data_IF_863445661006
#
_entry.id   IF_863445661006
#
_cell.length_a   1.000
_cell.length_b   1.000
_cell.length_c   1.000
_cell.angle_alpha   90.00
_cell.angle_beta   90.00
_cell.angle_gamma   90.00
#
_symmetry.space_group_name_H-M   'P 1'
#
loop_
_entity.id
_entity.type
_entity.pdbx_description
1 polymer ?
2 polymer ?
3 polymer ?
4 non-polymer ?
5 non-polymer ?
6 water ?
#
loop_
_entity_poly.entity_id
_entity_poly.type
_entity_poly.pdbx_seq_one_letter_code
_entity_poly.pdbx_strand_id
2 'polydeoxyribonucleotide' '(DA)(DG)(DG)(DA)(DC)(DC)(DOC)' ?
3 'polydeoxyribonucleotide' '(DT)(BRU)(DG)(DG)(DG)(DT)(DC)(DC)(DT)' ?
#
# COMPACT_ATOMS: atom_id res chain seq x y z
N UNK A 1 11.38 21.59 -15.01
CA UNK A 1 10.67 20.78 -13.95
C UNK A 1 10.35 21.64 -12.71
N UNK A 2 9.17 21.43 -12.14
CA UNK A 2 8.74 22.18 -10.95
C UNK A 2 7.37 21.73 -10.45
N UNK A 3 6.36 21.82 -11.32
CA UNK A 3 5.00 21.43 -10.97
C UNK A 3 4.65 20.04 -11.45
N UNK A 4 4.39 19.13 -10.52
CA UNK A 4 4.05 17.77 -10.88
C UNK A 4 2.57 17.45 -10.86
N UNK A 5 2.20 16.38 -11.55
CA UNK A 5 0.84 15.89 -11.59
C UNK A 5 0.95 14.42 -11.22
N UNK A 6 0.69 14.13 -9.96
CA UNK A 6 0.80 12.78 -9.44
C UNK A 6 -0.58 12.17 -9.26
N UNK A 7 -0.66 10.85 -9.36
CA UNK A 7 -1.93 10.18 -9.17
C UNK A 7 -1.76 9.00 -8.21
N UNK A 8 -2.70 8.88 -7.28
CA UNK A 8 -2.67 7.81 -6.33
C UNK A 8 -3.85 6.87 -6.58
N UNK A 9 -3.54 5.63 -6.96
CA UNK A 9 -4.58 4.62 -7.24
C UNK A 9 -4.67 3.67 -6.08
N UNK A 10 -5.87 3.56 -5.51
CA UNK A 10 -6.12 2.69 -4.35
C UNK A 10 -7.34 1.78 -4.57
N UNK A 11 -7.09 0.48 -4.74
CA UNK A 11 -8.16 -0.49 -4.96
C UNK A 11 -9.04 -0.78 -3.75
N UNK A 12 -10.33 -0.84 -4.01
CA UNK A 12 -11.33 -1.11 -2.99
C UNK A 12 -11.26 -2.55 -2.47
N UNK A 13 -11.30 -2.71 -1.15
CA UNK A 13 -11.22 -4.02 -0.49
C UNK A 13 -10.62 -5.08 -1.42
N UNK A 14 -9.44 -4.77 -1.93
CA UNK A 14 -8.71 -5.63 -2.87
C UNK A 14 -8.88 -7.15 -2.76
N UNK A 15 -8.64 -7.73 -1.59
CA UNK A 15 -8.79 -9.18 -1.46
C UNK A 15 -10.21 -9.67 -1.71
N UNK A 16 -11.19 -8.97 -1.17
CA UNK A 16 -12.58 -9.37 -1.38
C UNK A 16 -12.84 -9.31 -2.87
N UNK A 17 -12.35 -8.25 -3.49
CA UNK A 17 -12.55 -8.04 -4.92
C UNK A 17 -12.02 -9.23 -5.73
N UNK A 18 -10.91 -9.83 -5.28
CA UNK A 18 -10.34 -10.96 -5.99
C UNK A 18 -11.16 -12.23 -5.72
N UNK A 19 -11.51 -12.45 -4.45
CA UNK A 19 -12.30 -13.61 -4.08
C UNK A 19 -13.64 -13.59 -4.81
N UNK A 20 -14.26 -12.41 -4.88
CA UNK A 20 -15.56 -12.29 -5.55
C UNK A 20 -15.49 -12.60 -7.03
N UNK A 21 -14.40 -12.18 -7.68
CA UNK A 21 -14.26 -12.47 -9.09
C UNK A 21 -14.12 -13.98 -9.25
N UNK A 22 -13.47 -14.62 -8.27
CA UNK A 22 -13.29 -16.07 -8.28
C UNK A 22 -14.66 -16.75 -8.27
N UNK A 23 -15.33 -16.71 -7.12
CA UNK A 23 -16.65 -17.31 -6.98
C UNK A 23 -17.71 -16.20 -6.90
N UNK A 24 -18.33 -15.86 -8.05
CA UNK A 24 -19.36 -14.83 -8.18
C UNK A 24 -20.49 -14.91 -7.16
N UNK A 25 -20.92 -16.13 -6.84
CA UNK A 25 -21.99 -16.34 -5.87
C UNK A 25 -21.74 -15.55 -4.60
N UNK A 26 -20.49 -15.12 -4.41
CA UNK A 26 -20.11 -14.35 -3.24
C UNK A 26 -20.49 -12.87 -3.33
N UNK A 27 -20.76 -12.39 -4.54
CA UNK A 27 -21.15 -10.99 -4.72
C UNK A 27 -22.42 -10.68 -3.93
N UNK A 28 -22.75 -9.39 -3.83
CA UNK A 28 -23.94 -8.90 -3.12
C UNK A 28 -24.16 -9.52 -1.72
N UNK A 29 -23.42 -10.57 -1.42
CA UNK A 29 -23.50 -11.23 -0.12
C UNK A 29 -22.35 -10.69 0.70
N UNK A 30 -22.60 -10.40 1.99
CA UNK A 30 -21.50 -9.88 2.81
C UNK A 30 -20.32 -10.86 2.84
N UNK A 31 -19.20 -10.44 2.24
CA UNK A 31 -18.01 -11.29 2.19
C UNK A 31 -16.84 -10.70 2.93
N UNK A 32 -16.29 -11.49 3.84
CA UNK A 32 -15.14 -11.06 4.62
C UNK A 32 -13.98 -12.01 4.36
N UNK A 33 -12.76 -11.49 4.24
CA UNK A 33 -11.62 -12.35 4.01
C UNK A 33 -10.92 -12.56 5.34
N UNK A 34 -10.66 -13.83 5.65
CA UNK A 34 -10.07 -14.20 6.92
C UNK A 34 -8.64 -14.76 6.86
N UNK A 35 -7.86 -14.36 7.86
CA UNK A 35 -6.48 -14.83 8.03
C UNK A 35 -6.42 -15.13 9.52
N UNK A 36 -6.31 -16.41 9.86
CA UNK A 36 -6.30 -16.80 11.25
C UNK A 36 -7.63 -16.37 11.88
N UNK A 37 -7.57 -15.59 12.96
CA UNK A 37 -8.79 -15.16 13.61
C UNK A 37 -9.12 -13.72 13.28
N UNK A 38 -8.71 -13.28 12.10
CA UNK A 38 -8.98 -11.92 11.71
C UNK A 38 -9.69 -11.82 10.39
N UNK A 39 -10.47 -10.75 10.25
CA UNK A 39 -11.19 -10.47 9.02
C UNK A 39 -10.42 -9.26 8.50
N UNK A 40 -9.37 -9.56 7.75
CA UNK A 40 -8.48 -8.54 7.20
C UNK A 40 -9.21 -7.53 6.30
N UNK A 41 -10.13 -7.99 5.48
CA UNK A 41 -10.88 -7.09 4.61
C UNK A 41 -12.24 -7.73 4.31
N UNK A 42 -13.16 -6.93 3.75
CA UNK A 42 -14.50 -7.41 3.42
C UNK A 42 -15.10 -6.51 2.35
N UNK A 43 -16.06 -7.05 1.60
CA UNK A 43 -16.70 -6.26 0.56
C UNK A 43 -17.58 -5.20 1.23
N UNK A 44 -17.99 -4.19 0.49
CA UNK A 44 -18.79 -3.12 1.05
C UNK A 44 -20.12 -3.54 1.62
N UNK A 45 -20.72 -4.56 1.01
CA UNK A 45 -22.00 -5.09 1.48
C UNK A 45 -21.85 -5.35 2.98
N UNK A 46 -20.76 -6.01 3.37
CA UNK A 46 -20.49 -6.35 4.77
C UNK A 46 -20.13 -5.12 5.64
N UNK A 47 -19.39 -4.16 5.07
CA UNK A 47 -19.02 -2.97 5.81
C UNK A 47 -20.27 -2.24 6.24
N UNK A 48 -21.29 -2.32 5.41
CA UNK A 48 -22.58 -1.68 5.69
C UNK A 48 -23.16 -2.27 6.96
N UNK A 49 -22.98 -3.58 7.12
CA UNK A 49 -23.52 -4.29 8.28
C UNK A 49 -22.62 -4.23 9.52
N UNK A 50 -21.63 -3.34 9.51
CA UNK A 50 -20.77 -3.20 10.68
C UNK A 50 -19.39 -3.87 10.66
N UNK A 51 -19.12 -4.66 9.63
CA UNK A 51 -17.83 -5.33 9.54
C UNK A 51 -16.71 -4.34 9.20
N UNK A 52 -15.79 -4.14 10.13
CA UNK A 52 -14.67 -3.22 9.93
C UNK A 52 -13.41 -4.05 9.72
N UNK A 53 -12.53 -3.59 8.84
CA UNK A 53 -11.31 -4.33 8.56
C UNK A 53 -10.52 -4.63 9.81
N UNK A 54 -9.78 -5.72 9.78
CA UNK A 54 -8.99 -6.15 10.92
C UNK A 54 -9.88 -6.19 12.17
N UNK A 55 -10.93 -7.01 12.09
CA UNK A 55 -11.88 -7.19 13.18
C UNK A 55 -11.92 -8.67 13.54
N UNK A 56 -11.98 -8.98 14.83
CA UNK A 56 -12.03 -10.36 15.29
C UNK A 56 -13.17 -11.11 14.59
N UNK A 57 -12.92 -12.36 14.21
CA UNK A 57 -13.96 -13.13 13.53
C UNK A 57 -15.22 -13.14 14.36
N UNK A 58 -15.07 -13.25 15.67
CA UNK A 58 -16.22 -13.25 16.58
C UNK A 58 -16.92 -11.91 16.53
N UNK A 59 -16.25 -10.84 16.96
CA UNK A 59 -16.81 -9.50 16.94
C UNK A 59 -17.46 -9.25 15.57
N UNK A 60 -17.00 -10.00 14.58
CA UNK A 60 -17.48 -9.89 13.19
C UNK A 60 -18.79 -10.60 12.91
N UNK A 61 -18.97 -11.78 13.50
CA UNK A 61 -20.20 -12.52 13.28
C UNK A 61 -21.28 -12.10 14.27
N UNK A 62 -20.88 -11.61 15.44
CA UNK A 62 -21.86 -11.15 16.42
C UNK A 62 -22.21 -9.70 16.10
N UNK A 63 -21.92 -9.30 14.87
CA UNK A 63 -22.20 -7.96 14.37
C UNK A 63 -22.94 -8.19 13.05
N UNK A 64 -22.70 -9.35 12.46
CA UNK A 64 -23.30 -9.76 11.20
C UNK A 64 -23.29 -11.29 11.14
N UNK A 65 -24.18 -11.94 11.91
CA UNK A 65 -24.30 -13.40 11.98
C UNK A 65 -24.73 -14.03 10.65
N UNK A 66 -24.13 -13.58 9.56
CA UNK A 66 -24.48 -14.11 8.24
C UNK A 66 -23.28 -13.96 7.30
N UNK A 67 -22.33 -13.14 7.74
CA UNK A 67 -21.11 -12.88 6.98
C UNK A 67 -20.47 -14.14 6.43
N UNK A 68 -20.14 -14.14 5.14
CA UNK A 68 -19.48 -15.29 4.53
C UNK A 68 -17.98 -15.03 4.63
N UNK A 69 -17.22 -16.04 5.05
CA UNK A 69 -15.79 -15.90 5.18
C UNK A 69 -15.01 -16.86 4.29
N UNK A 70 -13.94 -16.35 3.67
CA UNK A 70 -13.07 -17.18 2.84
C UNK A 70 -11.70 -16.96 3.43
N UNK A 71 -10.82 -17.94 3.26
CA UNK A 71 -9.49 -17.82 3.80
C UNK A 71 -8.58 -17.09 2.85
N UNK A 72 -7.86 -16.10 3.38
CA UNK A 72 -6.94 -15.33 2.56
C UNK A 72 -5.52 -15.38 3.10
N UNK A 73 -5.13 -16.53 3.65
CA UNK A 73 -3.81 -16.72 4.21
C UNK A 73 -2.77 -16.94 3.12
N UNK A 74 -3.24 -17.29 1.93
CA UNK A 74 -2.41 -17.52 0.77
C UNK A 74 -2.53 -16.31 -0.14
N UNK A 75 -1.49 -15.47 -0.15
CA UNK A 75 -1.49 -14.26 -0.96
C UNK A 75 -1.08 -14.45 -2.42
N UNK A 76 -1.17 -15.66 -2.93
CA UNK A 76 -0.75 -15.92 -4.31
C UNK A 76 -1.56 -15.22 -5.38
N UNK A 77 -2.88 -15.39 -5.33
CA UNK A 77 -3.74 -14.77 -6.32
C UNK A 77 -3.79 -13.26 -6.17
N UNK A 78 -3.79 -12.79 -4.93
CA UNK A 78 -3.83 -11.36 -4.66
C UNK A 78 -2.59 -10.70 -5.25
N UNK A 79 -1.44 -11.32 -4.95
CA UNK A 79 -0.17 -10.83 -5.41
C UNK A 79 -0.18 -10.81 -6.93
N UNK A 80 -0.59 -11.91 -7.52
CA UNK A 80 -0.61 -11.97 -8.97
C UNK A 80 -1.46 -10.87 -9.57
N UNK A 81 -2.59 -10.57 -8.93
CA UNK A 81 -3.47 -9.53 -9.42
C UNK A 81 -2.87 -8.15 -9.16
N UNK A 82 -2.15 -8.02 -8.05
CA UNK A 82 -1.51 -6.77 -7.69
C UNK A 82 -0.52 -6.33 -8.76
N UNK A 83 0.22 -7.27 -9.35
CA UNK A 83 1.18 -6.94 -10.41
C UNK A 83 0.52 -6.68 -11.75
N UNK A 84 -0.62 -7.33 -11.96
CA UNK A 84 -1.35 -7.10 -13.18
C UNK A 84 -1.80 -5.64 -13.17
N UNK A 85 -2.19 -5.14 -12.00
CA UNK A 85 -2.63 -3.75 -11.90
C UNK A 85 -1.45 -2.80 -12.13
N UNK A 86 -0.35 -3.06 -11.43
CA UNK A 86 0.84 -2.23 -11.60
C UNK A 86 1.30 -2.18 -13.07
N UNK A 87 1.40 -3.32 -13.71
CA UNK A 87 1.82 -3.37 -15.12
C UNK A 87 0.96 -2.51 -16.02
N UNK A 88 -0.36 -2.70 -15.93
CA UNK A 88 -1.28 -1.90 -16.72
C UNK A 88 -1.01 -0.41 -16.50
N UNK A 89 -0.76 0.01 -15.26
CA UNK A 89 -0.48 1.42 -15.02
C UNK A 89 0.86 1.84 -15.59
N UNK A 90 1.79 0.89 -15.65
CA UNK A 90 3.13 1.14 -16.19
C UNK A 90 3.01 1.44 -17.68
N UNK A 91 1.95 0.95 -18.29
CA UNK A 91 1.71 1.16 -19.71
C UNK A 91 1.46 2.63 -19.95
N UNK A 92 0.57 3.23 -19.17
CA UNK A 92 0.25 4.65 -19.30
C UNK A 92 1.53 5.46 -19.13
N UNK A 93 2.26 5.19 -18.04
CA UNK A 93 3.51 5.87 -17.77
C UNK A 93 4.37 4.92 -16.95
N UNK A 94 5.58 4.66 -17.42
CA UNK A 94 6.52 3.75 -16.76
C UNK A 94 6.84 3.95 -15.28
N UNK A 95 6.94 5.19 -14.84
CA UNK A 95 7.29 5.44 -13.44
C UNK A 95 6.14 5.24 -12.48
N UNK A 96 6.03 4.01 -11.99
CA UNK A 96 4.97 3.60 -11.07
C UNK A 96 5.51 3.03 -9.75
N UNK A 97 5.04 3.58 -8.63
CA UNK A 97 5.45 3.12 -7.32
C UNK A 97 4.34 2.35 -6.62
N UNK A 98 4.66 1.14 -6.16
CA UNK A 98 3.69 0.30 -5.48
C UNK A 98 3.76 0.59 -3.99
N UNK A 99 2.62 0.60 -3.33
CA UNK A 99 2.63 0.79 -1.90
C UNK A 99 1.73 -0.32 -1.41
N UNK A 100 2.30 -1.47 -1.10
CA UNK A 100 1.52 -2.59 -0.63
C UNK A 100 0.95 -3.29 -1.86
N UNK A 101 0.04 -4.24 -1.66
CA UNK A 101 -0.55 -4.94 -2.80
C UNK A 101 -1.66 -4.15 -3.49
N UNK A 102 -2.26 -3.20 -2.80
CA UNK A 102 -3.38 -2.47 -3.39
C UNK A 102 -3.18 -0.98 -3.72
N UNK A 103 -1.93 -0.50 -3.71
CA UNK A 103 -1.69 0.91 -4.02
C UNK A 103 -0.56 1.22 -4.98
N UNK A 104 -0.79 2.22 -5.82
CA UNK A 104 0.20 2.62 -6.81
C UNK A 104 0.23 4.13 -7.00
N UNK A 105 1.43 4.67 -7.19
CA UNK A 105 1.63 6.09 -7.47
C UNK A 105 2.18 6.14 -8.90
N UNK A 106 1.73 7.14 -9.65
CA UNK A 106 2.17 7.29 -11.03
C UNK A 106 2.44 8.77 -11.27
N UNK A 107 3.61 9.07 -11.80
CA UNK A 107 3.96 10.44 -12.09
C UNK A 107 3.47 10.73 -13.49
N UNK A 108 2.35 11.42 -13.57
CA UNK A 108 1.72 11.78 -14.84
C UNK A 108 2.21 13.10 -15.41
N UNK A 109 3.19 13.71 -14.75
CA UNK A 109 3.72 15.01 -15.18
C UNK A 109 4.11 15.08 -16.66
N UNK A 110 4.90 14.11 -17.10
CA UNK A 110 5.35 14.09 -18.48
C UNK A 110 4.22 13.81 -19.45
N UNK A 111 3.24 13.02 -19.01
CA UNK A 111 2.12 12.67 -19.88
C UNK A 111 1.14 13.83 -20.08
N UNK A 112 0.91 14.60 -19.03
CA UNK A 112 0.00 15.73 -19.09
C UNK A 112 0.55 16.79 -20.05
N UNK A 113 1.87 16.97 -20.03
CA UNK A 113 2.53 17.93 -20.89
C UNK A 113 2.32 17.58 -22.37
N UNK A 114 2.62 16.32 -22.70
CA UNK A 114 2.46 15.87 -24.07
C UNK A 114 1.01 16.06 -24.52
N UNK A 115 0.06 15.68 -23.68
CA UNK A 115 -1.34 15.85 -24.06
C UNK A 115 -1.68 17.31 -24.28
N UNK A 116 -1.29 18.17 -23.34
CA UNK A 116 -1.56 19.59 -23.48
C UNK A 116 -0.99 20.15 -24.78
N UNK A 117 0.24 19.76 -25.11
CA UNK A 117 0.88 20.25 -26.33
C UNK A 117 0.16 19.87 -27.62
N UNK A 118 -0.78 18.93 -27.53
CA UNK A 118 -1.51 18.51 -28.71
C UNK A 118 -2.83 19.29 -28.85
N UNK A 119 -3.19 20.02 -27.81
CA UNK A 119 -4.40 20.82 -27.82
C UNK A 119 -4.19 22.14 -28.55
N UNK A 120 -5.24 22.62 -29.22
CA UNK A 120 -5.16 23.87 -29.98
C UNK A 120 -5.65 25.06 -29.15
N UNK A 121 -5.15 26.25 -29.48
CA UNK A 121 -5.50 27.48 -28.79
C UNK A 121 -7.00 27.79 -28.89
N UNK A 122 -7.81 26.84 -28.42
CA UNK A 122 -9.25 26.97 -28.45
C UNK A 122 -9.81 25.86 -27.57
N UNK A 123 -9.61 24.63 -28.01
CA UNK A 123 -10.07 23.44 -27.28
C UNK A 123 -9.57 23.42 -25.84
N UNK A 124 -8.49 24.13 -25.58
CA UNK A 124 -7.93 24.21 -24.23
C UNK A 124 -8.90 24.88 -23.25
N UNK A 125 -9.98 25.44 -23.77
CA UNK A 125 -10.99 26.12 -22.95
C UNK A 125 -12.14 25.15 -22.71
N UNK A 126 -12.12 24.06 -23.48
CA UNK A 126 -13.15 23.03 -23.37
C UNK A 126 -12.67 21.90 -22.47
N UNK A 127 -11.47 22.07 -21.90
CA UNK A 127 -10.91 21.07 -20.99
C UNK A 127 -11.88 20.92 -19.84
N UNK A 128 -12.17 19.68 -19.45
CA UNK A 128 -13.11 19.44 -18.37
C UNK A 128 -12.57 18.43 -17.37
N UNK A 129 -12.99 18.56 -16.12
CA UNK A 129 -12.56 17.65 -15.06
C UNK A 129 -13.27 16.32 -15.24
N UNK A 130 -12.72 15.29 -14.62
CA UNK A 130 -13.29 13.95 -14.69
C UNK A 130 -13.42 13.45 -13.27
N UNK A 131 -14.63 13.47 -12.74
CA UNK A 131 -14.85 13.04 -11.37
C UNK A 131 -14.99 14.23 -10.46
N UNK A 132 -14.82 13.99 -9.16
CA UNK A 132 -14.92 15.01 -8.11
C UNK A 132 -13.77 16.01 -8.09
N UNK A 133 -14.06 17.18 -7.54
CA UNK A 133 -13.08 18.24 -7.36
C UNK A 133 -13.17 18.49 -5.86
N UNK A 134 -12.05 18.37 -5.16
CA UNK A 134 -12.04 18.54 -3.71
C UNK A 134 -12.56 19.89 -3.19
N UNK A 135 -13.37 19.79 -2.15
CA UNK A 135 -14.02 20.92 -1.49
C UNK A 135 -14.82 21.68 -2.53
N UNK A 136 -15.20 20.96 -3.57
CA UNK A 136 -16.03 21.53 -4.62
C UNK A 136 -15.48 22.87 -5.09
N UNK A 137 -14.17 22.99 -5.15
CA UNK A 137 -13.53 24.23 -5.55
C UNK A 137 -13.83 24.64 -6.97
N UNK A 138 -13.76 25.95 -7.23
CA UNK A 138 -13.99 26.47 -8.56
C UNK A 138 -12.76 26.28 -9.42
N UNK A 139 -13.00 25.96 -10.69
CA UNK A 139 -11.93 25.76 -11.65
C UNK A 139 -11.69 27.05 -12.41
N UNK A 140 -10.42 27.38 -12.61
CA UNK A 140 -10.06 28.56 -13.35
C UNK A 140 -9.32 28.06 -14.57
N UNK A 141 -10.02 28.03 -15.70
CA UNK A 141 -9.45 27.53 -16.95
C UNK A 141 -8.28 28.32 -17.51
N UNK A 142 -7.90 29.40 -16.84
CA UNK A 142 -6.76 30.21 -17.29
C UNK A 142 -5.55 29.91 -16.44
N UNK A 143 -5.78 29.19 -15.36
CA UNK A 143 -4.70 28.79 -14.47
C UNK A 143 -4.07 27.55 -15.11
N UNK A 144 -2.81 27.65 -15.51
CA UNK A 144 -2.16 26.51 -16.14
C UNK A 144 -2.14 25.26 -15.24
N UNK A 145 -1.95 25.47 -13.93
CA UNK A 145 -1.92 24.37 -12.96
C UNK A 145 -3.26 23.64 -12.91
N UNK A 146 -4.35 24.40 -13.01
CA UNK A 146 -5.68 23.80 -13.00
C UNK A 146 -5.87 22.93 -14.24
N UNK A 147 -5.45 23.47 -15.39
CA UNK A 147 -5.56 22.74 -16.65
C UNK A 147 -4.82 21.42 -16.54
N UNK A 148 -3.64 21.47 -15.94
CA UNK A 148 -2.81 20.28 -15.76
C UNK A 148 -3.45 19.21 -14.85
N UNK A 149 -3.93 19.61 -13.68
CA UNK A 149 -4.56 18.66 -12.78
C UNK A 149 -5.82 18.06 -13.37
N UNK A 150 -6.52 18.83 -14.18
CA UNK A 150 -7.72 18.31 -14.81
C UNK A 150 -7.37 17.25 -15.83
N UNK A 151 -6.30 17.48 -16.60
CA UNK A 151 -5.85 16.51 -17.59
C UNK A 151 -5.54 15.25 -16.80
N UNK A 152 -4.79 15.43 -15.71
CA UNK A 152 -4.45 14.32 -14.84
C UNK A 152 -5.69 13.57 -14.36
N UNK A 153 -6.79 14.26 -14.13
CA UNK A 153 -8.01 13.57 -13.71
C UNK A 153 -8.55 12.72 -14.86
N UNK A 154 -8.36 13.19 -16.10
CA UNK A 154 -8.81 12.44 -17.27
C UNK A 154 -7.99 11.15 -17.35
N UNK A 155 -6.68 11.30 -17.30
CA UNK A 155 -5.82 10.14 -17.36
C UNK A 155 -6.20 9.23 -16.21
N UNK A 156 -6.45 9.82 -15.05
CA UNK A 156 -6.86 9.06 -13.87
C UNK A 156 -8.12 8.26 -14.19
N UNK A 157 -9.06 8.91 -14.86
CA UNK A 157 -10.31 8.25 -15.25
C UNK A 157 -10.00 7.09 -16.19
N UNK A 158 -9.14 7.35 -17.16
CA UNK A 158 -8.74 6.33 -18.11
C UNK A 158 -8.16 5.08 -17.46
N UNK A 159 -7.20 5.27 -16.56
CA UNK A 159 -6.58 4.16 -15.86
C UNK A 159 -7.67 3.37 -15.12
N UNK A 160 -8.55 4.06 -14.42
CA UNK A 160 -9.59 3.36 -13.71
C UNK A 160 -10.48 2.59 -14.68
N UNK A 161 -10.80 3.18 -15.82
CA UNK A 161 -11.64 2.49 -16.79
C UNK A 161 -10.94 1.23 -17.27
N UNK A 162 -9.67 1.38 -17.66
CA UNK A 162 -8.88 0.25 -18.14
C UNK A 162 -8.79 -0.88 -17.11
N UNK A 163 -8.55 -0.53 -15.86
CA UNK A 163 -8.44 -1.52 -14.81
C UNK A 163 -9.67 -2.39 -14.74
N UNK A 164 -10.83 -1.76 -14.88
CA UNK A 164 -12.09 -2.46 -14.81
C UNK A 164 -12.39 -3.30 -16.04
N UNK A 165 -12.20 -2.73 -17.23
CA UNK A 165 -12.47 -3.49 -18.46
C UNK A 165 -11.52 -4.67 -18.60
N UNK A 166 -10.23 -4.39 -18.49
CA UNK A 166 -9.20 -5.40 -18.63
C UNK A 166 -8.97 -6.36 -17.45
N UNK A 167 -9.17 -5.90 -16.22
CA UNK A 167 -8.94 -6.77 -15.06
C UNK A 167 -10.15 -6.96 -14.13
N UNK A 168 -11.29 -6.36 -14.48
CA UNK A 168 -12.48 -6.49 -13.67
C UNK A 168 -12.38 -5.87 -12.30
N UNK A 169 -11.48 -4.91 -12.14
CA UNK A 169 -11.28 -4.27 -10.84
C UNK A 169 -11.72 -2.81 -10.76
N UNK A 170 -12.32 -2.45 -9.62
CA UNK A 170 -12.76 -1.09 -9.37
C UNK A 170 -11.86 -0.50 -8.30
N UNK A 171 -11.75 0.82 -8.27
CA UNK A 171 -10.91 1.46 -7.27
C UNK A 171 -11.00 2.97 -7.30
N UNK A 172 -10.23 3.62 -6.42
CA UNK A 172 -10.24 5.07 -6.39
C UNK A 172 -8.95 5.65 -6.97
N UNK A 173 -8.97 6.94 -7.24
CA UNK A 173 -7.79 7.62 -7.75
C UNK A 173 -7.78 9.00 -7.10
N UNK A 174 -6.59 9.57 -6.95
CA UNK A 174 -6.45 10.89 -6.38
C UNK A 174 -5.42 11.63 -7.22
N UNK A 175 -5.73 12.84 -7.65
CA UNK A 175 -4.78 13.59 -8.45
C UNK A 175 -4.36 14.85 -7.69
N UNK A 176 -3.05 15.03 -7.55
CA UNK A 176 -2.48 16.19 -6.87
C UNK A 176 -1.06 16.54 -7.37
N UNK A 177 -0.44 17.52 -6.73
CA UNK A 177 0.90 17.93 -7.13
C UNK A 177 2.07 17.22 -6.44
N UNK A 178 1.77 16.29 -5.54
CA UNK A 178 2.80 15.50 -4.87
C UNK A 178 2.19 14.19 -4.31
N UNK A 179 3.04 13.24 -3.90
CA UNK A 179 2.52 11.97 -3.41
C UNK A 179 1.65 12.05 -2.16
N UNK A 180 2.00 12.92 -1.22
CA UNK A 180 1.25 13.10 0.02
C UNK A 180 -0.19 13.55 -0.22
N UNK A 181 -0.37 14.57 -1.05
CA UNK A 181 -1.71 15.07 -1.32
C UNK A 181 -2.55 14.08 -2.12
N UNK A 182 -1.94 13.48 -3.12
CA UNK A 182 -2.64 12.52 -3.98
C UNK A 182 -3.14 11.38 -3.12
N UNK A 183 -2.31 10.91 -2.20
CA UNK A 183 -2.74 9.82 -1.34
C UNK A 183 -3.85 10.31 -0.41
N UNK A 184 -3.72 11.54 0.09
CA UNK A 184 -4.73 12.07 0.99
C UNK A 184 -6.06 12.32 0.31
N UNK A 185 -6.03 12.75 -0.94
CA UNK A 185 -7.29 13.03 -1.61
C UNK A 185 -7.93 11.82 -2.31
N UNK A 186 -7.17 10.75 -2.54
CA UNK A 186 -7.72 9.58 -3.22
C UNK A 186 -8.85 8.96 -2.41
N UNK A 187 -8.86 9.21 -1.11
CA UNK A 187 -9.90 8.65 -0.29
C UNK A 187 -11.14 9.48 -0.06
N UNK A 188 -11.15 10.73 -0.50
CA UNK A 188 -12.31 11.61 -0.25
C UNK A 188 -13.68 11.01 -0.59
N UNK A 189 -13.85 10.44 -1.77
CA UNK A 189 -15.11 9.80 -2.14
C UNK A 189 -14.77 8.33 -2.30
N UNK A 190 -14.95 7.65 -1.19
CA UNK A 190 -14.59 6.26 -0.99
C UNK A 190 -14.82 5.11 -1.93
N UNK A 191 -16.08 4.71 -2.15
CA UNK A 191 -16.23 3.56 -3.06
C UNK A 191 -16.08 3.85 -4.55
N UNK A 192 -15.07 3.23 -5.16
CA UNK A 192 -14.84 3.36 -6.59
C UNK A 192 -15.11 4.74 -7.23
N UNK A 193 -14.33 5.74 -6.85
CA UNK A 193 -14.50 7.08 -7.41
C UNK A 193 -13.16 7.81 -7.43
N UNK A 194 -13.15 9.05 -7.93
CA UNK A 194 -11.92 9.81 -7.99
C UNK A 194 -12.07 11.30 -7.67
N UNK A 195 -11.08 11.85 -6.99
CA UNK A 195 -11.08 13.24 -6.60
C UNK A 195 -9.78 13.89 -7.07
N UNK A 196 -9.85 15.17 -7.43
CA UNK A 196 -8.67 15.91 -7.87
C UNK A 196 -8.58 17.09 -6.92
N UNK A 197 -7.35 17.45 -6.55
CA UNK A 197 -7.15 18.54 -5.62
C UNK A 197 -6.51 19.74 -6.26
N UNK A 198 -7.15 20.90 -6.14
CA UNK A 198 -6.56 22.12 -6.70
C UNK A 198 -5.79 22.82 -5.59
N UNK A 199 -4.65 23.44 -5.94
CA UNK A 199 -3.77 24.16 -5.01
C UNK A 199 -4.51 24.95 -3.92
N UNK A 200 -5.41 25.83 -4.34
CA UNK A 200 -6.17 26.64 -3.38
C UNK A 200 -6.76 25.82 -2.24
N UNK A 201 -6.99 24.52 -2.45
CA UNK A 201 -7.61 23.71 -1.40
C UNK A 201 -6.67 22.86 -0.55
N UNK A 202 -5.37 23.05 -0.71
CA UNK A 202 -4.41 22.26 0.04
C UNK A 202 -4.51 22.31 1.57
N UNK A 203 -4.58 23.50 2.16
CA UNK A 203 -4.68 23.56 3.60
C UNK A 203 -6.01 22.94 4.07
N UNK A 204 -7.09 23.21 3.35
CA UNK A 204 -8.38 22.66 3.71
C UNK A 204 -8.26 21.14 3.84
N UNK A 205 -7.59 20.51 2.87
CA UNK A 205 -7.42 19.06 2.92
C UNK A 205 -6.50 18.66 4.06
N UNK A 206 -5.43 19.41 4.26
CA UNK A 206 -4.49 19.08 5.33
C UNK A 206 -5.15 19.23 6.69
N UNK A 207 -5.87 20.34 6.87
CA UNK A 207 -6.53 20.61 8.14
C UNK A 207 -7.76 19.76 8.42
N UNK A 208 -8.22 19.02 7.41
CA UNK A 208 -9.39 18.19 7.64
C UNK A 208 -9.01 16.96 8.45
N UNK A 209 -7.71 16.70 8.59
CA UNK A 209 -7.28 15.54 9.38
C UNK A 209 -7.52 15.80 10.86
N UNK A 210 -7.79 14.76 11.63
CA UNK A 210 -8.05 14.94 13.05
C UNK A 210 -6.86 14.60 13.92
N UNK A 211 -5.87 13.93 13.34
CA UNK A 211 -4.64 13.64 14.07
C UNK A 211 -3.43 13.40 13.17
N UNK A 212 -2.29 14.00 13.56
CA UNK A 212 -1.02 13.89 12.84
C UNK A 212 -0.75 12.46 12.40
N UNK A 213 -1.26 11.51 13.19
CA UNK A 213 -1.10 10.09 12.89
C UNK A 213 -1.73 9.74 11.55
N UNK A 214 -2.63 10.59 11.09
CA UNK A 214 -3.32 10.38 9.82
C UNK A 214 -2.47 10.79 8.63
N UNK A 215 -1.40 11.54 8.88
CA UNK A 215 -0.53 11.98 7.80
C UNK A 215 0.42 10.88 7.32
N UNK A 216 0.29 10.47 6.05
CA UNK A 216 1.19 9.42 5.56
C UNK A 216 2.64 9.83 5.82
N UNK A 217 3.38 8.99 6.53
CA UNK A 217 4.76 9.31 6.81
C UNK A 217 5.01 9.34 8.30
N UNK A 218 3.97 9.67 9.06
CA UNK A 218 4.06 9.72 10.50
C UNK A 218 3.43 8.42 11.03
N UNK A 219 4.28 7.52 11.52
CA UNK A 219 3.78 6.25 12.02
C UNK A 219 3.27 6.23 13.45
N UNK A 220 3.10 5.03 13.99
CA UNK A 220 2.63 4.86 15.36
C UNK A 220 3.59 5.52 16.35
N UNK A 221 4.89 5.28 16.16
CA UNK A 221 5.89 5.85 17.04
C UNK A 221 5.86 7.37 17.03
N UNK A 222 6.40 7.98 15.96
CA UNK A 222 6.44 9.43 15.83
C UNK A 222 5.21 10.16 16.37
N UNK A 223 4.04 9.54 16.24
CA UNK A 223 2.81 10.14 16.71
C UNK A 223 2.85 10.29 18.22
N UNK A 224 3.28 9.22 18.90
CA UNK A 224 3.39 9.21 20.35
C UNK A 224 4.46 10.17 20.86
N UNK A 225 5.52 10.34 20.09
CA UNK A 225 6.58 11.25 20.47
C UNK A 225 6.01 12.66 20.45
N UNK A 226 5.30 12.97 19.36
CA UNK A 226 4.70 14.29 19.18
C UNK A 226 3.67 14.57 20.26
N UNK A 227 2.93 13.53 20.66
CA UNK A 227 1.93 13.70 21.71
C UNK A 227 2.64 14.14 22.98
N UNK A 228 3.67 13.38 23.33
CA UNK A 228 4.45 13.67 24.52
C UNK A 228 4.93 15.13 24.50
N UNK A 229 4.78 15.79 23.35
CA UNK A 229 5.19 17.19 23.20
C UNK A 229 4.00 18.14 23.10
N UNK A 230 2.80 17.62 23.30
CA UNK A 230 1.62 18.47 23.19
C UNK A 230 1.22 18.79 21.76
N UNK A 231 1.79 18.06 20.81
CA UNK A 231 1.48 18.26 19.40
C UNK A 231 0.40 17.24 19.06
N UNK A 232 -0.84 17.70 18.86
CA UNK A 232 -1.94 16.79 18.56
C UNK A 232 -2.63 17.04 17.23
N UNK A 233 -2.89 18.30 16.91
CA UNK A 233 -3.57 18.64 15.66
C UNK A 233 -2.52 18.91 14.59
N UNK A 234 -2.95 18.91 13.33
CA UNK A 234 -1.98 19.17 12.26
C UNK A 234 -1.43 20.59 12.39
N UNK A 235 -2.24 21.52 12.90
CA UNK A 235 -1.79 22.90 13.03
C UNK A 235 -0.79 23.03 14.17
N UNK A 236 -0.88 22.14 15.16
CA UNK A 236 0.06 22.14 16.27
C UNK A 236 1.43 21.85 15.68
N UNK A 237 1.48 20.86 14.80
CA UNK A 237 2.71 20.47 14.13
C UNK A 237 3.21 21.57 13.20
N UNK A 238 2.29 22.27 12.56
CA UNK A 238 2.67 23.33 11.63
C UNK A 238 3.29 24.48 12.41
N UNK A 239 2.68 24.80 13.54
CA UNK A 239 3.14 25.91 14.36
C UNK A 239 4.20 25.57 15.40
N UNK A 240 4.47 24.28 15.60
CA UNK A 240 5.46 23.92 16.60
C UNK A 240 6.85 24.39 16.22
N UNK A 241 7.69 24.54 17.24
CA UNK A 241 9.07 25.00 17.07
C UNK A 241 9.98 24.10 16.26
N UNK A 242 10.60 24.65 15.19
CA UNK A 242 11.51 23.88 14.35
C UNK A 242 12.66 23.36 15.19
N UNK A 243 13.23 24.25 16.00
CA UNK A 243 14.35 23.88 16.86
C UNK A 243 14.08 22.64 17.72
N UNK A 244 13.18 22.78 18.69
CA UNK A 244 12.85 21.68 19.60
C UNK A 244 12.58 20.36 18.89
N UNK A 245 11.72 20.43 17.88
CA UNK A 245 11.32 19.27 17.08
C UNK A 245 12.52 18.63 16.40
N UNK A 246 13.34 19.49 15.80
CA UNK A 246 14.55 19.07 15.10
C UNK A 246 15.45 18.39 16.13
N UNK A 247 15.49 18.99 17.31
CA UNK A 247 16.31 18.54 18.43
C UNK A 247 15.73 17.38 19.24
N UNK A 248 14.71 16.71 18.72
CA UNK A 248 14.15 15.61 19.48
C UNK A 248 13.73 14.41 18.62
N UNK A 249 13.82 14.57 17.31
CA UNK A 249 13.46 13.52 16.38
C UNK A 249 14.52 13.37 15.31
N UNK A 250 15.39 14.37 15.23
CA UNK A 250 16.46 14.35 14.24
C UNK A 250 16.13 15.34 13.15
N UNK A 251 17.09 16.20 12.83
CA UNK A 251 16.89 17.21 11.80
C UNK A 251 16.18 16.62 10.57
N UNK A 252 16.33 15.31 10.34
CA UNK A 252 15.69 14.65 9.21
C UNK A 252 14.18 14.53 9.46
N UNK A 253 13.80 13.47 10.16
CA UNK A 253 12.40 13.22 10.48
C UNK A 253 11.68 14.52 10.83
N UNK A 254 12.34 15.39 11.60
CA UNK A 254 11.77 16.66 12.01
C UNK A 254 11.44 17.55 10.82
N UNK A 255 12.48 18.01 10.15
CA UNK A 255 12.33 18.89 9.01
C UNK A 255 11.40 18.33 7.94
N UNK A 256 11.37 17.00 7.82
CA UNK A 256 10.52 16.36 6.82
C UNK A 256 9.05 16.32 7.19
N UNK A 257 8.72 15.86 8.40
CA UNK A 257 7.31 15.80 8.76
C UNK A 257 6.70 17.18 8.97
N UNK A 258 7.52 18.19 9.18
CA UNK A 258 6.94 19.51 9.35
C UNK A 258 6.55 20.04 7.98
N UNK A 259 7.30 19.67 6.95
CA UNK A 259 6.94 20.11 5.60
C UNK A 259 5.64 19.39 5.29
N UNK A 260 5.56 18.15 5.73
CA UNK A 260 4.38 17.35 5.51
C UNK A 260 3.14 18.01 6.09
N UNK A 261 3.23 18.48 7.32
CA UNK A 261 2.08 19.08 7.97
C UNK A 261 1.50 20.24 7.16
N UNK A 262 2.24 20.67 6.15
CA UNK A 262 1.80 21.77 5.31
C UNK A 262 1.30 21.33 3.94
N UNK A 263 1.39 20.05 3.66
CA UNK A 263 0.98 19.56 2.36
C UNK A 263 2.17 19.52 1.41
N UNK A 264 3.36 19.76 1.95
CA UNK A 264 4.61 19.74 1.17
C UNK A 264 5.30 18.40 1.23
N UNK A 265 5.58 17.83 0.07
CA UNK A 265 6.23 16.55 -0.02
C UNK A 265 6.93 16.55 -1.36
N UNK A 266 8.26 16.65 -1.34
CA UNK A 266 8.99 16.67 -2.59
C UNK A 266 9.47 15.30 -3.05
N UNK A 267 9.21 14.27 -2.25
CA UNK A 267 9.66 12.93 -2.62
C UNK A 267 9.18 12.51 -4.00
N UNK A 268 10.06 11.84 -4.77
CA UNK A 268 9.76 11.37 -6.12
C UNK A 268 8.97 10.05 -6.13
N UNK A 269 8.47 9.72 -7.30
CA UNK A 269 7.75 8.48 -7.47
C UNK A 269 8.86 7.56 -7.88
N UNK A 270 9.14 6.57 -7.03
CA UNK A 270 10.19 5.62 -7.32
C UNK A 270 9.62 4.50 -8.16
N UNK A 271 10.36 4.09 -9.18
CA UNK A 271 9.95 3.00 -10.06
C UNK A 271 10.17 1.70 -9.30
N UNK A 272 9.10 1.08 -8.86
CA UNK A 272 9.20 -0.18 -8.09
C UNK A 272 9.92 -1.32 -8.78
N UNK A 273 9.53 -1.60 -10.02
CA UNK A 273 10.12 -2.70 -10.76
C UNK A 273 9.86 -4.03 -10.07
N UNK A 274 10.76 -5.01 -10.24
CA UNK A 274 10.64 -6.34 -9.61
C UNK A 274 10.85 -6.31 -8.10
N UNK A 275 10.20 -7.24 -7.39
CA UNK A 275 10.34 -7.29 -5.95
C UNK A 275 11.80 -7.30 -5.51
N UNK A 276 12.07 -6.73 -4.34
CA UNK A 276 13.42 -6.71 -3.79
C UNK A 276 13.59 -7.93 -2.89
N UNK A 277 12.49 -8.64 -2.63
CA UNK A 277 12.50 -9.83 -1.78
C UNK A 277 11.24 -10.68 -1.90
N UNK A 278 11.37 -11.96 -1.53
CA UNK A 278 10.25 -12.90 -1.57
C UNK A 278 10.19 -13.60 -0.22
N UNK A 279 9.02 -13.65 0.40
CA UNK A 279 8.93 -14.34 1.69
C UNK A 279 7.55 -14.90 1.98
N UNK A 280 7.54 -16.00 2.70
CA UNK A 280 6.31 -16.64 3.10
C UNK A 280 6.37 -16.60 4.61
N UNK A 281 5.21 -16.66 5.24
CA UNK A 281 5.12 -16.56 6.68
C UNK A 281 4.10 -17.57 7.18
N UNK A 282 4.06 -17.78 8.48
CA UNK A 282 3.10 -18.71 9.04
C UNK A 282 2.99 -18.55 10.54
N UNK A 283 1.78 -18.21 10.97
CA UNK A 283 1.52 -18.02 12.38
C UNK A 283 0.73 -19.25 12.84
N UNK A 284 0.98 -19.70 14.05
CA UNK A 284 0.26 -20.84 14.58
C UNK A 284 0.25 -20.84 16.10
N UNK A 285 -0.90 -21.22 16.65
CA UNK A 285 -1.16 -21.30 18.08
C UNK A 285 0.03 -21.88 18.85
N UNK A 286 1.01 -21.03 19.15
CA UNK A 286 2.22 -21.42 19.89
C UNK A 286 2.48 -22.92 19.74
N UNK A 287 2.44 -23.40 18.50
CA UNK A 287 2.60 -24.81 18.20
C UNK A 287 3.91 -25.20 17.50
N UNK A 288 5.02 -25.10 18.23
CA UNK A 288 6.32 -25.49 17.70
C UNK A 288 7.19 -25.91 18.89
N UNK A 289 7.61 -27.17 18.87
CA UNK A 289 8.42 -27.78 19.94
C UNK A 289 9.87 -27.33 20.01
N UNK A 290 10.25 -26.44 19.10
CA UNK A 290 11.62 -25.93 19.02
C UNK A 290 12.41 -26.86 18.09
N UNK A 291 11.75 -27.91 17.62
CA UNK A 291 12.38 -28.88 16.72
C UNK A 291 11.32 -29.75 16.06
N UNK A 292 11.71 -30.43 14.98
CA UNK A 292 10.80 -31.29 14.23
C UNK A 292 9.74 -30.41 13.56
N UNK A 293 9.41 -29.31 14.23
CA UNK A 293 8.44 -28.34 13.75
C UNK A 293 9.06 -27.51 12.65
N UNK A 294 10.08 -28.08 12.00
CA UNK A 294 10.76 -27.41 10.91
C UNK A 294 10.31 -28.06 9.62
N UNK A 295 9.28 -28.89 9.75
CA UNK A 295 8.71 -29.53 8.58
C UNK A 295 7.89 -28.39 7.98
N UNK A 296 7.56 -27.43 8.84
CA UNK A 296 6.80 -26.24 8.46
C UNK A 296 7.69 -25.40 7.56
N UNK A 297 8.95 -25.28 7.97
CA UNK A 297 9.95 -24.54 7.24
C UNK A 297 10.12 -25.15 5.86
N UNK A 298 10.04 -26.47 5.80
CA UNK A 298 10.17 -27.16 4.52
C UNK A 298 9.02 -26.69 3.64
N UNK A 299 7.87 -26.45 4.27
CA UNK A 299 6.68 -25.99 3.57
C UNK A 299 6.93 -24.65 2.90
N UNK A 300 7.38 -23.69 3.69
CA UNK A 300 7.65 -22.35 3.19
C UNK A 300 8.54 -22.43 1.95
N UNK A 301 9.68 -23.09 2.08
CA UNK A 301 10.61 -23.24 0.97
C UNK A 301 9.92 -23.78 -0.27
N UNK A 302 9.02 -24.73 -0.07
CA UNK A 302 8.29 -25.32 -1.18
C UNK A 302 7.77 -24.21 -2.11
N UNK A 303 6.86 -23.40 -1.59
CA UNK A 303 6.29 -22.30 -2.36
C UNK A 303 7.35 -21.29 -2.78
N UNK A 304 8.08 -20.78 -1.80
CA UNK A 304 9.12 -19.80 -2.08
C UNK A 304 9.97 -20.21 -3.26
N UNK A 305 10.45 -21.45 -3.27
CA UNK A 305 11.28 -21.93 -4.38
C UNK A 305 10.54 -21.79 -5.71
N UNK A 306 9.24 -22.05 -5.69
CA UNK A 306 8.42 -21.95 -6.88
C UNK A 306 8.27 -20.49 -7.30
N UNK A 307 8.33 -19.59 -6.32
CA UNK A 307 8.20 -18.16 -6.57
C UNK A 307 9.53 -17.58 -7.05
N UNK A 308 10.56 -17.71 -6.21
CA UNK A 308 11.90 -17.20 -6.52
C UNK A 308 12.33 -17.67 -7.90
N UNK A 309 11.86 -18.85 -8.29
CA UNK A 309 12.14 -19.44 -9.59
C UNK A 309 11.45 -18.58 -10.65
N UNK A 310 10.16 -18.85 -10.84
CA UNK A 310 9.30 -18.14 -11.79
C UNK A 310 9.85 -16.78 -12.19
N UNK A 311 10.15 -15.97 -11.17
CA UNK A 311 10.69 -14.62 -11.37
C UNK A 311 11.75 -14.58 -12.45
N UNK A 312 12.75 -15.45 -12.31
CA UNK A 312 13.84 -15.50 -13.28
C UNK A 312 15.15 -15.29 -12.55
N UNK A 313 15.29 -14.15 -11.89
CA UNK A 313 16.50 -13.82 -11.14
C UNK A 313 16.70 -14.85 -10.02
N UNK A 314 17.90 -14.86 -9.44
CA UNK A 314 18.23 -15.78 -8.36
C UNK A 314 18.67 -14.97 -7.15
N UNK A 315 18.23 -15.37 -5.96
CA UNK A 315 18.60 -14.68 -4.72
C UNK A 315 19.93 -15.18 -4.22
N UNK A 316 20.68 -14.30 -3.57
CA UNK A 316 21.99 -14.67 -3.04
C UNK A 316 22.05 -14.54 -1.52
N UNK A 317 20.90 -14.73 -0.88
CA UNK A 317 20.82 -14.67 0.57
C UNK A 317 19.50 -15.25 1.06
N UNK A 318 19.55 -15.94 2.19
CA UNK A 318 18.35 -16.53 2.77
C UNK A 318 18.26 -16.06 4.21
N UNK A 319 17.09 -16.22 4.81
CA UNK A 319 16.90 -15.77 6.18
C UNK A 319 15.78 -16.52 6.87
N UNK A 320 15.77 -16.46 8.20
CA UNK A 320 14.74 -17.09 9.00
C UNK A 320 14.36 -16.13 10.11
N UNK A 321 13.06 -16.03 10.37
CA UNK A 321 12.57 -15.14 11.41
C UNK A 321 11.67 -15.94 12.35
N UNK A 322 11.61 -15.53 13.62
CA UNK A 322 10.78 -16.23 14.58
C UNK A 322 10.16 -15.32 15.64
N UNK A 323 9.32 -15.92 16.48
CA UNK A 323 8.64 -15.23 17.55
C UNK A 323 8.63 -16.08 18.82
N UNK A 324 8.31 -15.46 19.95
CA UNK A 324 8.26 -16.16 21.24
C UNK A 324 7.15 -15.63 22.14
N UNK A 325 6.25 -16.52 22.55
CA UNK A 325 5.12 -16.16 23.41
C UNK A 325 5.53 -15.95 24.86
N UNK A 326 4.80 -15.08 25.55
CA UNK A 326 5.05 -14.78 26.96
C UNK A 326 4.16 -13.64 27.41
N UNK A 327 4.72 -12.44 27.52
CA UNK A 327 3.96 -11.26 27.93
C UNK A 327 3.41 -10.57 26.68
N UNK A 328 3.30 -9.25 26.74
CA UNK A 328 2.79 -8.47 25.63
C UNK A 328 3.93 -7.79 24.88
N UNK A 329 4.83 -8.58 24.30
CA UNK A 329 5.97 -8.05 23.56
C UNK A 329 5.46 -7.32 22.31
N UNK A 330 5.18 -6.03 22.45
CA UNK A 330 4.67 -5.19 21.37
C UNK A 330 5.59 -5.12 20.14
N UNK A 331 6.73 -5.80 20.20
CA UNK A 331 7.70 -5.83 19.10
C UNK A 331 8.80 -6.83 19.38
N UNK A 332 8.71 -8.02 18.80
CA UNK A 332 9.73 -9.02 19.05
C UNK A 332 9.95 -10.08 17.97
N UNK A 333 10.98 -9.89 17.17
CA UNK A 333 11.32 -10.83 16.11
C UNK A 333 12.84 -11.10 16.12
N UNK A 334 13.25 -12.24 15.58
CA UNK A 334 14.66 -12.63 15.53
C UNK A 334 14.98 -13.33 14.21
N UNK A 335 16.09 -12.96 13.58
CA UNK A 335 16.46 -13.58 12.32
C UNK A 335 17.96 -13.83 12.11
N UNK A 336 18.24 -14.94 11.44
CA UNK A 336 19.62 -15.33 11.13
C UNK A 336 19.83 -15.27 9.63
N UNK A 337 20.50 -14.21 9.19
CA UNK A 337 20.80 -14.01 7.77
C UNK A 337 22.04 -14.82 7.38
N UNK A 338 22.11 -15.22 6.12
CA UNK A 338 23.24 -16.01 5.63
C UNK A 338 23.30 -16.14 4.10
N UNK A 339 24.51 -16.10 3.51
CA UNK A 339 24.68 -16.22 2.06
C UNK A 339 24.27 -17.58 1.53
N UNK A 340 23.78 -17.61 0.30
CA UNK A 340 23.35 -18.84 -0.35
C UNK A 340 24.43 -19.44 -1.24
N UNK A 341 24.89 -20.68 -0.93
CA UNK A 341 25.92 -21.36 -1.71
C UNK A 341 25.76 -21.21 -3.22
N UNK A 342 26.75 -20.60 -3.85
CA UNK A 342 26.74 -20.38 -5.30
C UNK A 342 26.31 -21.62 -6.09
N UNK A 343 26.80 -22.79 -5.67
CA UNK A 343 26.45 -24.04 -6.35
C UNK A 343 24.96 -24.31 -6.22
N UNK A 344 24.46 -24.25 -4.99
CA UNK A 344 23.05 -24.52 -4.71
C UNK A 344 22.11 -23.57 -5.45
N UNK A 345 22.61 -22.37 -5.77
CA UNK A 345 21.79 -21.39 -6.48
C UNK A 345 21.17 -21.99 -7.74
N UNK A 346 22.01 -22.62 -8.56
CA UNK A 346 21.53 -23.21 -9.79
C UNK A 346 20.75 -24.50 -9.57
N UNK A 355 16.69 -29.86 -5.17
CA UNK A 355 17.20 -28.52 -4.89
C UNK A 355 16.88 -28.12 -3.46
N UNK A 356 15.77 -28.63 -2.94
CA UNK A 356 15.35 -28.32 -1.58
C UNK A 356 16.35 -28.83 -0.56
N UNK A 357 16.52 -30.15 -0.57
CA UNK A 357 17.42 -30.85 0.34
C UNK A 357 18.52 -29.95 0.92
N UNK A 358 19.50 -29.55 0.10
CA UNK A 358 20.56 -28.69 0.65
C UNK A 358 19.97 -27.59 1.53
N UNK A 359 19.24 -26.68 0.89
CA UNK A 359 18.58 -25.55 1.52
C UNK A 359 17.98 -25.91 2.86
N UNK A 360 17.21 -26.99 2.86
CA UNK A 360 16.55 -27.46 4.06
C UNK A 360 17.49 -27.38 5.26
N UNK A 361 18.61 -28.08 5.19
CA UNK A 361 19.54 -28.07 6.30
C UNK A 361 20.19 -26.71 6.46
N UNK A 362 20.37 -26.00 5.36
CA UNK A 362 20.97 -24.67 5.43
C UNK A 362 20.21 -23.85 6.46
N UNK A 363 18.88 -23.87 6.36
CA UNK A 363 18.03 -23.12 7.29
C UNK A 363 18.04 -23.77 8.67
N UNK A 364 18.23 -25.08 8.69
CA UNK A 364 18.25 -25.83 9.94
C UNK A 364 19.34 -25.37 10.89
N UNK A 365 20.56 -25.21 10.38
CA UNK A 365 21.68 -24.76 11.21
C UNK A 365 21.42 -23.32 11.64
N UNK A 366 20.78 -22.56 10.75
CA UNK A 366 20.43 -21.16 11.00
C UNK A 366 19.34 -21.20 12.06
N UNK A 367 18.63 -22.33 12.09
CA UNK A 367 17.56 -22.58 13.03
C UNK A 367 18.14 -22.69 14.44
N UNK A 368 19.01 -23.69 14.62
CA UNK A 368 19.64 -23.93 15.91
C UNK A 368 20.32 -22.71 16.51
N UNK A 369 21.09 -21.98 15.71
CA UNK A 369 21.78 -20.80 16.18
C UNK A 369 20.83 -19.88 16.96
N UNK A 370 19.53 -20.09 16.77
CA UNK A 370 18.51 -19.29 17.44
C UNK A 370 18.05 -19.94 18.74
N UNK A 380 6.03 -18.43 17.86
CA UNK A 380 4.69 -18.73 17.38
C UNK A 380 4.64 -18.65 15.84
N UNK A 381 5.46 -17.78 15.25
CA UNK A 381 5.49 -17.61 13.80
C UNK A 381 6.85 -17.97 13.19
N UNK A 382 6.81 -18.49 11.97
CA UNK A 382 8.02 -18.87 11.24
C UNK A 382 7.94 -18.39 9.80
N UNK A 383 9.01 -17.77 9.32
CA UNK A 383 9.06 -17.29 7.94
C UNK A 383 10.44 -17.30 7.32
N UNK A 384 10.46 -17.69 6.05
CA UNK A 384 11.70 -17.75 5.29
C UNK A 384 11.67 -16.57 4.32
N UNK A 385 12.84 -16.03 4.03
CA UNK A 385 12.93 -14.91 3.12
C UNK A 385 14.11 -14.99 2.17
N UNK A 386 13.83 -14.98 0.88
CA UNK A 386 14.90 -14.98 -0.11
C UNK A 386 15.10 -13.53 -0.51
N UNK A 387 16.21 -12.94 -0.09
CA UNK A 387 16.48 -11.56 -0.43
C UNK A 387 17.79 -11.47 -1.19
N UNK A 388 18.21 -10.24 -1.50
CA UNK A 388 19.45 -10.01 -2.24
C UNK A 388 19.38 -10.68 -3.61
N UNK A 389 18.46 -10.20 -4.45
CA UNK A 389 18.26 -10.74 -5.79
C UNK A 389 19.24 -10.16 -6.81
N UNK A 390 19.52 -10.94 -7.86
CA UNK A 390 20.42 -10.53 -8.93
C UNK A 390 20.08 -11.27 -10.22
#
# INVERSE_FOLDING_TARGET
ASSRVIVHVDLDCFYAQVEMISNPELKDKPLGVQQKYLVVTCNYEARKLGVKKLMNVRDAKEKCPQLVLVNGEDLTRYREMSYKVTELLEEFSPVVERLGFDENFVDLTEMVEKRLQQLQSDELSAVTVSGHVYNNQSINLLDVLHIRLLVGSQIAAEMREAMYNQLGLTGCAGVASNKLLAKLVSGVFKPNQQTVLLPESCQHLIHSLNHIKEIPGIGYKTAKCLEALGINSVRDLQTFSPKILEKELGISVAQRIQKLSFGEDNSPVILSGPPQSFSEEDSFKKCSSEVEAKNKIEELLASLLNRVCQDGRKPHTVRLIIRRYSSEKHYGRESRQCPIPSHVIQKLGTGNYDVMTPMVDILMKLFRNMVNVKMPFHLTLLSVCFCNLK
#
